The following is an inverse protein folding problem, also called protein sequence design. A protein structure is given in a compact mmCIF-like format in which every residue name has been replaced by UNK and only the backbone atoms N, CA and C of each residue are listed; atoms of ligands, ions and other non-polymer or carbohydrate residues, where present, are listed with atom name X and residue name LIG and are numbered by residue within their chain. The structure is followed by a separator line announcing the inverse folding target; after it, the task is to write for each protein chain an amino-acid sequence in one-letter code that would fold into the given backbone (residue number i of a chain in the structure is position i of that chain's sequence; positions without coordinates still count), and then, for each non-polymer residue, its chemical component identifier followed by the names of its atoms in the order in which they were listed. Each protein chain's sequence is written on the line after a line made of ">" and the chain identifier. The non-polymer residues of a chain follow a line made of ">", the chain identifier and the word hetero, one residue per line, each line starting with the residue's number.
data_IF_401799795145
#
_entry.id   IF_401799795145
#
_cell.length_a   1.000
_cell.length_b   1.000
_cell.length_c   1.000
_cell.angle_alpha   90.00
_cell.angle_beta   90.00
_cell.angle_gamma   90.00
#
_symmetry.space_group_name_H-M   'P 1'
#
loop_
_entity.id
_entity.type
_entity.pdbx_description
1 polymer ?
#
# COMPACT_ATOMS: atom_id res chain seq x y z
N UNK A 1 -14.75 -18.79 -16.49
CA UNK A 1 -14.77 -17.98 -15.50
C UNK A 1 -15.28 -16.78 -14.99
N UNK A 2 -14.76 -16.26 -16.41
CA UNK A 2 -15.41 -14.59 -16.45
C UNK A 2 -17.16 -14.23 -16.95
N UNK A 3 -17.68 -15.66 -17.71
CA UNK A 3 -19.11 -15.32 -17.70
C UNK A 3 -19.79 -15.48 -16.08
N UNK A 4 -19.15 -16.00 -15.38
CA UNK A 4 -19.54 -16.61 -14.54
C UNK A 4 -19.42 -15.46 -13.34
N UNK A 5 -18.57 -14.64 -13.50
CA UNK A 5 -18.38 -13.47 -12.24
C UNK A 5 -19.44 -12.32 -12.84
N UNK A 6 -20.00 -12.07 -14.32
CA UNK A 6 -20.82 -11.49 -14.40
C UNK A 6 -22.33 -12.18 -14.12
N UNK A 7 -22.45 -13.13 -14.29
CA UNK A 7 -23.44 -14.04 -14.05
C UNK A 7 -24.28 -13.60 -12.51
N UNK A 8 -22.97 -13.96 -11.50
CA UNK A 8 -23.02 -13.77 -9.98
C UNK A 8 -23.59 -12.38 -9.78
N UNK A 9 -22.69 -11.47 -9.95
CA UNK A 9 -22.66 -10.17 -10.09
C UNK A 9 -23.99 -9.53 -10.10
N UNK A 10 -24.82 -10.32 -11.54
CA UNK A 10 -26.47 -9.75 -11.61
C UNK A 10 -26.90 -10.43 -11.18
N UNK A 11 -26.91 -11.56 -10.45
CA UNK A 11 -27.92 -12.13 -9.67
C UNK A 11 -28.02 -11.37 -8.17
N UNK A 12 -26.71 -10.55 -7.81
CA UNK A 12 -26.55 -9.75 -6.54
C UNK A 12 -27.03 -8.25 -6.97
N UNK A 13 -27.23 -8.28 -8.16
CA UNK A 13 -27.78 -6.43 -8.10
C UNK A 13 -26.32 -6.02 -8.10
N UNK A 14 -25.22 -6.53 -8.36
CA UNK A 14 -23.86 -5.42 -8.63
C UNK A 14 -23.66 -5.00 -9.66
N UNK A 15 -23.15 -3.87 -9.83
CA UNK A 15 -23.01 -3.23 -11.12
C UNK A 15 -21.91 -3.50 -11.45
N UNK A 16 -21.44 -3.96 -12.64
CA UNK A 16 -20.29 -4.63 -13.28
C UNK A 16 -18.87 -3.57 -14.10
N UNK A 17 -19.46 -2.67 -14.47
CA UNK A 17 -19.35 -1.40 -15.04
C UNK A 17 -19.00 -0.17 -14.62
N UNK A 18 -18.57 0.00 -13.25
CA UNK A 18 -18.65 0.88 -12.30
C UNK A 18 -16.78 1.13 -11.53
N UNK A 19 -16.39 2.48 -11.42
CA UNK A 19 -15.19 2.69 -11.26
C UNK A 19 -15.34 1.87 -9.76
N UNK A 20 -13.93 1.36 -9.24
CA UNK A 20 -14.05 0.60 -7.96
C UNK A 20 -12.17 1.05 -7.79
N UNK A 21 -11.59 0.91 -6.69
CA UNK A 21 -10.45 0.95 -5.99
C UNK A 21 -10.55 0.25 -4.80
N UNK A 22 -9.28 -0.80 -4.12
CA UNK A 22 -9.01 -1.67 -3.40
C UNK A 22 -8.40 -1.09 -2.59
N UNK A 23 -8.91 -1.00 -1.48
CA UNK A 23 -8.02 -0.57 -0.15
C UNK A 23 -7.92 -2.24 0.97
N UNK A 24 -6.71 -2.17 1.45
CA UNK A 24 -6.33 -3.22 2.63
C UNK A 24 -5.83 -2.56 3.72
N UNK A 25 -6.45 -2.82 4.79
CA UNK A 25 -6.34 -2.23 5.99
C UNK A 25 -5.91 -3.00 6.92
N UNK A 26 -4.68 -2.87 7.56
CA UNK A 26 -3.79 -4.19 8.07
C UNK A 26 -3.55 -3.47 9.36
N UNK A 27 -4.24 -4.59 10.84
CA UNK A 27 -3.80 -3.60 11.96
C UNK A 27 -3.21 -4.43 12.71
N UNK A 28 -2.28 -4.58 13.50
CA UNK A 28 -1.36 -5.12 14.63
C UNK A 28 -2.21 -5.89 16.12
N UNK A 29 -3.36 -5.83 16.07
CA UNK A 29 -4.04 -6.43 17.02
C UNK A 29 -4.61 -7.43 17.19
N UNK A 30 -3.88 -8.86 18.07
CA UNK A 30 -4.13 -10.09 18.12
C UNK A 30 -5.24 -10.36 18.91
N UNK A 31 -6.44 -8.98 19.46
CA UNK A 31 -7.66 -9.96 19.96
C UNK A 31 -8.97 -8.48 19.96
N UNK A 32 -9.54 -9.10 20.02
CA UNK A 32 -10.90 -8.21 19.74
C UNK A 32 -10.87 -6.80 19.59
N UNK A 33 -10.91 -6.36 18.23
CA UNK A 33 -10.85 -5.12 17.43
C UNK A 33 -11.81 -4.95 17.06
N UNK A 34 -12.34 -4.07 17.06
CA UNK A 34 -13.93 -3.85 16.38
C UNK A 34 -13.40 -3.12 15.17
N UNK A 35 -12.55 -2.88 14.50
CA UNK A 35 -11.67 -2.10 13.28
C UNK A 35 -12.60 -2.70 12.29
N UNK A 36 -13.08 -3.79 12.10
CA UNK A 36 -13.67 -4.34 10.91
C UNK A 36 -15.38 -3.66 10.94
N UNK A 37 -15.87 -3.84 11.98
CA UNK A 37 -17.09 -2.90 12.54
C UNK A 37 -17.05 -1.59 12.54
N UNK A 38 -16.20 -0.84 13.01
CA UNK A 38 -15.72 0.62 13.10
C UNK A 38 -15.91 0.97 11.50
N UNK A 39 -14.98 0.36 10.51
CA UNK A 39 -14.73 0.94 9.06
C UNK A 39 -16.19 0.33 8.46
N UNK A 40 -17.25 -0.90 8.89
CA UNK A 40 -18.15 -0.65 8.46
C UNK A 40 -19.10 0.19 8.50
N UNK A 41 -19.06 0.78 9.73
CA UNK A 41 -19.72 1.75 10.26
C UNK A 41 -19.89 3.59 9.41
N UNK A 42 -18.31 3.41 9.38
CA UNK A 42 -17.75 4.51 8.73
C UNK A 42 -18.69 4.77 7.14
N UNK A 43 -18.50 3.27 6.56
CA UNK A 43 -19.28 3.53 4.95
C UNK A 43 -20.57 3.17 4.85
N UNK A 44 -21.17 3.38 6.32
CA UNK A 44 -23.02 3.40 6.33
C UNK A 44 -23.37 2.22 5.69
N UNK A 45 -25.02 2.25 6.04
CA UNK A 45 -25.65 1.39 5.71
C UNK A 45 -25.85 1.28 4.20
N UNK A 46 -25.68 2.03 3.60
CA UNK A 46 -26.01 2.71 1.91
C UNK A 46 -25.43 2.53 1.29
N UNK A 47 -23.88 2.39 1.67
CA UNK A 47 -22.63 2.23 0.90
C UNK A 47 -22.98 1.24 0.12
N UNK A 48 -22.49 1.21 -1.41
CA UNK A 48 -22.50 0.28 -2.35
C UNK A 48 -20.78 -0.19 -2.28
N UNK A 49 -20.48 -0.20 -1.29
CA UNK A 49 -19.02 -0.64 -0.74
C UNK A 49 -19.00 -1.74 -0.57
N UNK A 50 -18.14 -2.59 -0.59
CA UNK A 50 -18.02 -3.91 -0.13
C UNK A 50 -16.45 -3.84 1.34
N UNK A 51 -17.12 -4.68 2.19
CA UNK A 51 -16.24 -4.71 3.51
C UNK A 51 -16.12 -5.81 4.03
N UNK A 52 -15.02 -6.48 3.80
CA UNK A 52 -14.67 -7.82 4.22
C UNK A 52 -13.45 -8.24 5.01
N UNK A 53 -13.17 -9.04 5.93
CA UNK A 53 -11.54 -9.09 6.79
C UNK A 53 -11.33 -10.31 6.08
N UNK A 54 -9.99 -10.81 5.76
CA UNK A 54 -9.34 -12.00 4.94
C UNK A 54 -9.14 -12.64 6.15
N UNK A 55 -8.74 -11.92 7.36
CA UNK A 55 -7.95 -12.59 8.35
C UNK A 55 -8.22 -11.68 9.69
N UNK A 56 -7.23 -11.95 10.52
CA UNK A 56 -7.58 -11.22 12.06
C UNK A 56 -7.14 -9.94 11.97
N UNK A 57 -5.84 -9.32 10.77
CA UNK A 57 -5.30 -8.44 10.56
C UNK A 57 -5.28 -7.73 9.49
N UNK A 58 -6.45 -8.07 8.47
CA UNK A 58 -6.51 -7.48 6.94
C UNK A 58 -8.20 -7.64 7.17
N UNK A 59 -8.90 -6.04 6.66
CA UNK A 59 -9.74 -5.71 6.09
C UNK A 59 -9.28 -5.05 4.80
N UNK A 60 -10.68 -5.54 3.66
CA UNK A 60 -10.57 -5.21 2.68
C UNK A 60 -11.41 -4.23 2.33
N UNK A 61 -11.25 -3.39 1.61
CA UNK A 61 -13.08 -2.47 1.41
C UNK A 61 -12.63 -2.31 -0.26
N UNK A 62 -13.39 -2.78 -0.96
CA UNK A 62 -13.95 -2.53 -2.67
C UNK A 62 -14.91 -0.94 -2.21
N UNK A 63 -13.68 0.16 -2.63
CA UNK A 63 -14.84 1.05 -2.99
C UNK A 63 -15.35 1.32 -4.61
N UNK A 64 -17.17 1.58 -4.35
CA UNK A 64 -17.25 2.11 -5.38
C UNK A 64 -16.82 3.47 -5.52
N UNK A 65 -16.43 4.40 -6.19
CA UNK A 65 -16.02 5.96 -6.85
C UNK A 65 -16.52 6.53 -7.53
N UNK A 66 -17.00 7.55 -7.49
CA UNK A 66 -17.57 8.64 -8.34
C UNK A 66 -16.36 9.09 -9.67
N UNK A 67 -17.24 9.20 -10.58
CA UNK A 67 -16.79 10.38 -11.87
C UNK A 67 -15.28 11.01 -11.91
N UNK A 68 -16.03 11.81 -10.70
CA UNK A 68 -14.80 13.42 -10.05
C UNK A 68 -13.61 12.33 -9.42
N UNK A 69 -13.78 11.29 -8.74
CA UNK A 69 -12.95 10.43 -7.71
C UNK A 69 -11.45 10.71 -8.06
N UNK A 70 -10.29 11.16 -7.86
CA UNK A 70 -9.04 10.83 -8.20
C UNK A 70 -8.04 10.56 -7.73
N UNK A 71 -6.80 10.92 -7.62
CA UNK A 71 -5.45 10.78 -6.82
C UNK A 71 -5.81 11.17 -5.49
N UNK A 72 -5.96 11.98 -5.47
CA UNK A 72 -6.53 13.17 -4.11
C UNK A 72 -7.62 12.86 -3.56
N UNK A 73 -8.62 12.51 -4.02
CA UNK A 73 -9.81 11.75 -3.10
C UNK A 73 -9.22 10.16 -2.34
N UNK A 74 -8.63 9.57 -3.47
CA UNK A 74 -8.16 8.21 -2.61
C UNK A 74 -7.24 8.46 -1.56
N UNK A 75 -6.47 9.68 -1.56
CA UNK A 75 -5.70 9.76 -0.17
C UNK A 75 -6.28 10.36 0.49
N UNK A 76 -7.33 11.32 0.37
CA UNK A 76 -8.15 11.79 1.65
C UNK A 76 -8.87 10.73 1.96
N UNK A 77 -9.24 9.58 1.48
CA UNK A 77 -10.01 8.66 1.82
C UNK A 77 -9.54 7.48 2.65
N UNK A 78 -8.22 7.49 2.39
CA UNK A 78 -7.34 6.48 3.30
C UNK A 78 -6.96 7.28 4.42
N UNK A 79 -6.80 8.41 4.29
CA UNK A 79 -6.13 8.98 5.64
C UNK A 79 -7.46 8.85 6.54
N UNK A 80 -8.52 9.66 6.24
CA UNK A 80 -9.84 9.05 7.05
C UNK A 80 -9.59 7.93 7.46
N UNK A 81 -9.63 6.56 6.98
CA UNK A 81 -9.72 5.52 7.64
C UNK A 81 -8.51 5.31 8.41
N UNK A 82 -7.36 5.67 8.12
CA UNK A 82 -6.34 5.56 9.36
C UNK A 82 -6.68 6.45 10.55
N UNK A 83 -7.44 7.85 10.15
CA UNK A 83 -7.67 8.18 11.83
C UNK A 83 -8.58 8.03 12.32
N UNK A 84 -9.51 7.29 11.92
CA UNK A 84 -10.74 7.03 12.66
C UNK A 84 -10.06 5.50 13.49
N UNK A 85 -9.17 4.94 12.64
CA UNK A 85 -8.59 3.58 13.11
C UNK A 85 -7.79 4.32 14.41
N UNK A 86 -7.39 5.06 14.46
CA UNK A 86 -6.45 5.48 15.41
C UNK A 86 -7.09 6.34 16.61
N UNK A 87 -8.55 6.88 16.33
CA UNK A 87 -9.08 7.37 17.19
C UNK A 87 -9.85 5.98 18.23
N UNK A 88 -10.04 4.80 17.75
CA UNK A 88 -10.20 3.76 17.98
C UNK A 88 -8.99 2.72 18.66
N UNK A 89 -7.79 3.45 18.99
CA UNK A 89 -7.03 2.45 19.42
C UNK A 89 -6.15 1.75 18.52
N UNK A 90 -6.47 1.93 17.45
CA UNK A 90 -5.44 1.19 16.04
C UNK A 90 -3.97 1.95 15.55
N UNK A 91 -3.26 2.49 16.52
CA UNK A 91 -2.33 3.33 16.40
C UNK A 91 -1.25 2.69 14.67
N UNK A 92 -1.20 1.32 15.05
CA UNK A 92 0.29 1.16 13.88
C UNK A 92 -0.93 0.51 12.63
N UNK A 93 -1.90 0.77 12.51
CA UNK A 93 -2.67 1.03 11.39
C UNK A 93 -2.11 1.06 10.18
N UNK A 94 -1.83 0.47 8.92
CA UNK A 94 -1.31 0.52 8.02
C UNK A 94 -2.25 0.59 6.95
N UNK A 95 -2.79 1.34 5.82
CA UNK A 95 -3.42 1.39 4.75
C UNK A 95 -3.03 1.50 3.10
N UNK A 96 -2.72 0.56 2.60
CA UNK A 96 -2.21 0.68 0.90
C UNK A 96 -3.93 0.28 -0.32
N UNK A 97 -3.22 0.83 -0.88
CA UNK A 97 -4.65 0.98 -2.29
C UNK A 97 -4.18 0.68 -3.28
N UNK A 98 -4.28 -0.25 -4.31
CA UNK A 98 -4.59 -0.55 -5.66
C UNK A 98 -5.13 0.61 -6.34
N UNK A 99 -5.02 0.28 -7.84
CA UNK A 99 -5.25 1.77 -9.01
C UNK A 99 -6.67 1.23 -8.98
N UNK A 100 -7.15 2.38 -9.68
CA UNK A 100 -8.68 2.49 -9.78
C UNK A 100 -8.97 1.37 -11.24
N UNK A 101 -9.74 0.51 -11.02
CA UNK A 101 -10.54 -0.29 -11.72
C UNK A 101 -11.85 -0.15 -12.68
N UNK A 102 -12.29 -0.30 -13.62
CA UNK A 102 -13.60 0.21 -14.68
C UNK A 102 -14.36 -1.15 -14.93
N UNK A 103 -13.70 -1.81 -14.18
CA UNK A 103 -14.44 -3.37 -14.58
C UNK A 103 -14.41 -4.50 -13.14
N UNK A 104 -15.51 -5.42 -12.70
CA UNK A 104 -15.40 -6.09 -11.49
C UNK A 104 -14.71 -7.05 -11.57
N UNK A 105 -14.49 -7.42 -12.86
CA UNK A 105 -13.22 -8.57 -13.23
C UNK A 105 -11.84 -8.35 -12.97
N UNK A 106 -12.12 -6.99 -12.74
CA UNK A 106 -10.63 -6.09 -12.09
C UNK A 106 -10.37 -6.09 -11.11
N UNK A 107 -11.12 -6.16 -10.00
CA UNK A 107 -11.07 -5.56 -8.95
C UNK A 107 -10.15 -7.02 -8.37
N UNK A 108 -9.46 -7.76 -8.75
CA UNK A 108 -8.97 -8.81 -8.31
C UNK A 108 -7.32 -8.11 -8.79
N UNK A 109 -7.22 -7.53 -10.31
CA UNK A 109 -5.62 -6.78 -10.16
C UNK A 109 -5.22 -5.56 -8.75
N UNK A 110 -6.28 -4.61 -8.60
CA UNK A 110 -6.74 -3.40 -7.90
C UNK A 110 -6.30 -4.51 -6.12
N UNK A 111 -6.81 -5.26 -6.11
CA UNK A 111 -6.23 -5.92 -4.63
C UNK A 111 -5.11 -6.54 -4.81
N UNK A 112 -4.24 -7.25 -5.73
CA UNK A 112 -3.12 -7.52 -5.55
C UNK A 112 -1.88 -6.20 -5.35
N UNK A 113 -2.49 -5.33 -6.61
CA UNK A 113 -1.99 -4.16 -6.36
C UNK A 113 -1.88 -3.30 -4.79
N UNK A 114 -2.91 -3.30 -4.29
CA UNK A 114 -3.05 -2.82 -2.67
C UNK A 114 -2.16 -3.78 -2.15
N UNK A 115 -2.24 -5.05 -1.58
CA UNK A 115 -1.56 -6.18 -1.12
C UNK A 115 0.43 -6.05 -1.45
N UNK A 116 0.51 -5.40 -2.69
CA UNK A 116 1.69 -5.84 -3.25
C UNK A 116 1.85 -3.95 -2.31
N UNK A 117 1.68 -2.84 -2.41
CA UNK A 117 1.53 -1.71 -1.77
C UNK A 117 1.77 -1.91 -0.33
N UNK A 118 0.92 -2.60 0.28
CA UNK A 118 1.24 -3.19 1.64
C UNK A 118 2.66 -3.79 2.42
N UNK A 119 2.84 -4.93 1.17
CA UNK A 119 3.72 -5.33 1.35
C UNK A 119 5.92 -5.06 1.18
N UNK A 120 5.55 -3.58 -0.01
CA UNK A 120 6.45 -3.15 -0.12
C UNK A 120 6.66 -2.23 0.74
N UNK A 121 5.54 -1.63 1.21
CA UNK A 121 5.62 -0.20 1.81
C UNK A 121 5.86 -0.59 3.53
N UNK A 122 5.96 -1.78 3.76
CA UNK A 122 6.37 -2.00 5.19
C UNK A 122 7.96 -1.91 5.33
N UNK A 123 8.74 -2.36 3.70
CA UNK A 123 10.24 -2.70 3.83
C UNK A 123 10.58 -0.94 3.34
N UNK A 124 10.46 -0.70 2.48
CA UNK A 124 10.60 0.47 1.96
C UNK A 124 10.31 2.10 2.60
N UNK A 125 8.95 1.95 2.68
CA UNK A 125 7.67 3.48 3.41
C UNK A 125 7.52 3.12 5.22
N UNK A 126 9.16 2.76 5.83
CA UNK A 126 8.24 2.04 7.35
C UNK A 126 7.79 3.43 8.00
N UNK A 127 7.92 4.45 7.77
CA UNK A 127 7.24 5.94 8.29
C UNK A 127 5.98 6.17 7.78
N UNK A 128 5.45 5.62 6.81
CA UNK A 128 4.01 5.74 5.92
C UNK A 128 3.20 4.55 6.64
N UNK A 129 2.09 5.53 7.01
CA UNK A 129 0.65 4.17 7.32
C UNK A 129 0.06 4.21 6.22
N UNK A 130 0.10 5.40 5.33
CA UNK A 130 -0.96 4.98 3.98
C UNK A 130 0.31 5.27 2.83
N UNK A 131 -0.04 3.59 1.60
CA UNK A 131 0.81 3.68 0.78
C UNK A 131 -0.17 3.28 -0.37
N UNK A 132 0.12 4.25 -1.66
CA UNK A 132 -1.05 4.12 -2.70
C UNK A 132 0.30 3.34 -3.67
N UNK A 133 -0.21 1.78 -4.58
CA UNK A 133 0.46 1.09 -5.19
C UNK A 133 1.34 1.91 -6.52
N UNK A 134 0.74 3.35 -6.44
CA UNK A 134 1.27 4.10 -7.62
C UNK A 134 2.56 4.56 -7.07
N UNK A 135 2.70 5.02 -5.92
CA UNK A 135 3.90 5.36 -5.34
C UNK A 135 5.33 4.70 -4.88
N UNK A 136 4.93 3.45 -5.37
CA UNK A 136 5.70 2.25 -4.64
C UNK A 136 7.54 2.76 -5.24
N UNK A 137 7.45 3.20 -6.73
CA UNK A 137 8.79 3.32 -7.82
C UNK A 137 9.47 2.11 -7.38
N UNK A 138 10.36 2.22 -7.64
CA UNK A 138 11.12 1.40 -7.74
C UNK A 138 11.28 -0.04 -6.68
N UNK A 139 10.69 0.17 -5.79
CA UNK A 139 10.61 -1.34 -4.42
C UNK A 139 9.51 -1.66 -5.24
N UNK A 140 8.49 -1.82 -5.84
CA UNK A 140 8.00 -2.74 -6.42
C UNK A 140 8.67 -3.52 -7.47
N UNK A 141 9.95 -3.72 -8.33
CA UNK A 141 10.49 -4.04 -9.44
C UNK A 141 11.71 -4.80 -7.99
N UNK A 142 12.16 -4.16 -7.08
CA UNK A 142 13.25 -5.05 -5.97
C UNK A 142 12.55 -5.98 -5.76
N UNK A 143 11.32 -5.82 -4.88
CA UNK A 143 10.29 -7.02 -3.87
C UNK A 143 10.33 -7.91 -5.03
N UNK A 144 10.01 -7.85 -6.13
CA UNK A 144 9.50 -9.12 -7.17
C UNK A 144 10.76 -9.95 -7.26
N UNK A 145 11.98 -9.10 -7.10
CA UNK A 145 13.06 -9.86 -7.75
C UNK A 145 13.48 -11.66 -6.99
N UNK A 146 14.14 -12.58 -7.71
CA UNK A 146 13.85 -13.95 -6.63
C UNK A 146 15.11 -13.32 -6.17
N UNK A 147 14.88 -13.85 -4.63
CA UNK A 147 15.96 -13.79 -3.81
C UNK A 147 17.34 -14.18 -4.03
N UNK A 148 18.13 -15.66 -4.48
CA UNK A 148 18.91 -16.29 -4.99
C UNK A 148 19.64 -14.98 -5.90
N UNK A 149 19.10 -14.32 -7.00
CA UNK A 149 19.33 -12.96 -7.61
C UNK A 149 19.83 -11.92 -6.59
N UNK A 150 19.01 -11.18 -5.71
CA UNK A 150 19.31 -10.51 -4.68
C UNK A 150 20.57 -10.90 -4.21
N UNK A 151 20.86 -12.01 -3.57
CA UNK A 151 22.29 -12.23 -2.87
C UNK A 151 23.12 -12.57 -3.83
N UNK A 152 23.24 -12.71 -5.20
CA UNK A 152 24.20 -12.84 -5.97
C UNK A 152 24.72 -11.53 -6.23
N UNK A 153 23.59 -10.41 -6.47
CA UNK A 153 24.20 -8.99 -6.73
C UNK A 153 24.77 -8.45 -5.49
N UNK A 154 24.31 -8.79 -3.84
CA UNK A 154 24.76 -8.02 -2.89
C UNK A 154 25.77 -8.43 -3.20
N UNK A 155 26.43 -9.80 -3.06
CA UNK A 155 27.85 -10.39 -2.94
C UNK A 155 28.92 -9.39 -3.98
N UNK A 156 28.26 -9.24 -5.27
CA UNK A 156 29.08 -8.91 -6.38
C UNK A 156 29.49 -7.39 -5.82
N UNK A 157 28.48 -6.63 -4.94
CA UNK A 157 28.89 -5.06 -5.47
C UNK A 157 29.21 -4.56 -4.16
N UNK A 158 28.96 -5.65 -2.98
CA UNK A 158 29.42 -4.98 -1.51
C UNK A 158 30.85 -6.16 -1.19
N UNK A 159 31.48 -6.94 -2.16
CA UNK A 159 32.54 -7.75 -1.95
C UNK A 159 32.61 -8.36 -0.68
N UNK A 160 31.87 -9.06 -0.07
CA UNK A 160 31.33 -9.95 0.64
C UNK A 160 31.26 -9.18 2.08
N UNK A 161 31.03 -7.69 2.38
CA UNK A 161 30.31 -7.22 3.57
C UNK A 161 28.79 -7.11 3.25
N UNK A 162 28.36 -7.24 4.68
CA UNK A 162 27.21 -7.34 4.97
C UNK A 162 26.23 -5.88 4.70
N UNK A 163 25.28 -5.81 4.62
CA UNK A 163 23.96 -4.83 4.69
C UNK A 163 24.02 -4.54 6.39
N UNK A 164 24.38 -5.38 7.36
CA UNK A 164 24.80 -5.24 8.70
C UNK A 164 25.74 -4.13 9.65
N UNK A 165 26.76 -4.05 8.66
CA UNK A 165 27.62 -3.33 8.45
C UNK A 165 28.00 -1.94 8.12
N UNK A 166 27.14 -1.42 7.88
CA UNK A 166 26.91 -0.32 7.47
C UNK A 166 26.15 0.83 8.68
N UNK A 167 26.51 1.26 8.77
CA UNK A 167 25.91 2.84 10.21
C UNK A 167 24.50 3.32 9.89
N UNK A 168 23.77 3.41 11.26
CA UNK A 168 22.46 3.84 10.88
C UNK A 168 21.78 4.75 9.88
N UNK A 169 23.27 6.28 10.12
CA UNK A 169 23.34 7.31 9.50
C UNK A 169 23.21 6.66 7.68
N UNK A 170 23.76 6.20 7.79
CA UNK A 170 24.23 5.49 5.96
C UNK A 170 22.79 4.88 5.30
N UNK A 171 22.51 4.07 6.61
CA UNK A 171 20.63 3.32 6.04
C UNK A 171 19.49 3.67 6.10
N UNK A 172 20.14 5.27 6.98
CA UNK A 172 18.94 6.35 6.74
C UNK A 172 19.13 6.86 5.44
N UNK A 173 20.20 7.15 4.91
CA UNK A 173 20.22 7.75 3.91
C UNK A 173 19.99 7.51 2.09
N UNK A 174 20.13 5.62 2.36
CA UNK A 174 19.75 4.79 1.45
C UNK A 174 18.11 4.80 1.64
N UNK A 175 17.76 4.83 2.50
CA UNK A 175 16.39 4.29 2.77
C UNK A 175 15.35 6.14 2.21
N UNK A 176 16.11 6.69 2.75
CA UNK A 176 15.93 7.88 2.18
C UNK A 176 15.48 8.14 0.25
N UNK A 177 16.71 7.55 -0.25
CA UNK A 177 17.05 7.64 -1.30
C UNK A 177 16.32 6.93 -2.30
N UNK A 178 15.99 5.63 -1.57
CA UNK A 178 14.38 4.99 -2.08
C UNK A 178 13.04 5.85 -1.94
N UNK A 179 12.83 6.51 -1.01
CA UNK A 179 11.39 6.69 -1.09
C UNK A 179 11.12 8.30 -2.14
N UNK A 180 12.83 8.88 -2.44
CA UNK A 180 12.73 9.98 -3.39
C UNK A 180 12.70 9.36 -4.54
N UNK A 181 12.42 8.21 -4.55
CA UNK A 181 12.74 7.72 -6.29
C UNK A 181 14.30 7.47 -7.05
N UNK A 182 15.45 7.83 -5.92
CA UNK A 182 16.44 7.32 -6.38
C UNK A 182 16.84 8.73 -7.04
N UNK A 183 16.05 9.98 -6.22
CA UNK A 183 16.17 11.42 -6.53
C UNK A 183 17.19 11.98 -5.67
N UNK A 184 18.49 12.44 -6.44
CA UNK A 184 19.93 12.62 -6.04
C UNK A 184 19.21 14.25 -5.06
N UNK A 185 18.64 14.89 -5.59
CA UNK A 185 18.34 16.34 -5.22
C UNK A 185 17.13 16.55 -4.23
N UNK A 186 16.34 15.54 -4.31
CA UNK A 186 15.50 15.84 -3.27
C UNK A 186 16.23 15.19 -2.08
N UNK A 187 17.14 14.12 -1.68
CA UNK A 187 17.30 13.54 -1.08
C UNK A 187 18.29 14.13 0.06
N UNK A 188 18.81 14.48 -0.94
CA UNK A 188 19.79 15.94 -0.40
C UNK A 188 19.34 17.12 0.39
N UNK A 189 18.33 17.51 -0.39
CA UNK A 189 17.49 18.51 0.25
C UNK A 189 17.07 18.53 1.28
N UNK A 190 16.20 17.09 1.44
CA UNK A 190 15.54 16.42 2.74
C UNK A 190 16.38 15.67 3.76
N UNK A 191 17.30 15.50 3.59
CA UNK A 191 18.55 15.23 5.02
C UNK A 191 19.67 16.59 5.10
N UNK A 192 19.21 17.76 4.30
CA UNK A 192 19.98 18.92 5.15
C UNK A 192 21.41 18.32 4.62
N UNK A 193 22.12 17.87 3.45
CA UNK A 193 23.30 17.21 2.92
C UNK A 193 23.66 18.11 1.77
N UNK A 194 24.54 18.66 1.35
CA UNK A 194 25.27 18.75 -0.40
C UNK A 194 25.11 17.95 -0.92
N UNK A 195 24.48 17.76 -2.26
CA UNK A 195 23.91 16.48 -3.40
C UNK A 195 25.47 15.36 -3.34
N UNK A 196 26.59 16.20 -3.56
CA UNK A 196 28.05 16.01 -3.76
C UNK A 196 28.17 14.47 -2.39
N UNK A 197 28.30 15.00 -1.35
CA UNK A 197 28.07 13.78 -0.17
C UNK A 197 27.25 12.99 -0.32
N UNK A 198 26.00 12.86 -0.65
CA UNK A 198 24.82 12.09 -1.21
C UNK A 198 25.54 11.03 -2.30
N UNK A 199 26.33 11.79 -3.41
CA UNK A 199 26.85 10.74 -4.48
C UNK A 199 28.16 9.92 -3.85
N UNK A 200 29.02 10.41 -3.10
CA UNK A 200 30.25 9.57 -2.48
C UNK A 200 30.15 8.67 -1.17
#
# INVERSE_FOLDING_TARGET
>A
LLVDIYNRAKKLHIDTEVRRVVFIIETDHEKDSNALDNVRNLLGNKSKDFVTAVDEKNIIIVKELELEDGHKELEKMANGYLTLLKDNGEEDALIAYGTVVHDIKEVSKSYKEAKLALDVGKIFFSERNVIAYSALGIGRLIYQLPIPLCKMFIREIFEGKSPDDFDEETLATINKFFENNLNVSETSRQLYIHRNTLVY
#
